data_IF_312372954739
#
_entry.id   IF_312372954739
#
_cell.length_a   1.000
_cell.length_b   1.000
_cell.length_c   1.000
_cell.angle_alpha   90.00
_cell.angle_beta   90.00
_cell.angle_gamma   90.00
#
_symmetry.space_group_name_H-M   'P 1'
#
loop_
_entity.id
_entity.type
_entity.pdbx_description
1 polymer ?
#
# COMPACT_ATOMS: atom_id res chain seq x y z
N UNK A 1 34.03 21.39 -10.75
CA UNK A 1 34.00 19.94 -11.01
C UNK A 1 34.12 19.45 -12.05
N UNK A 2 35.04 18.19 -12.21
CA UNK A 2 34.65 17.81 -14.07
C UNK A 2 33.68 17.45 -14.46
N UNK A 3 33.51 17.20 -15.44
CA UNK A 3 32.27 15.98 -15.70
C UNK A 3 32.91 14.51 -15.86
N UNK A 4 32.18 13.77 -15.78
CA UNK A 4 32.42 12.05 -15.38
C UNK A 4 33.31 11.59 -16.53
N UNK A 5 33.09 12.09 -18.18
CA UNK A 5 34.10 11.74 -18.83
C UNK A 5 35.44 12.14 -19.01
N UNK A 6 35.53 13.60 -18.45
CA UNK A 6 36.61 14.10 -18.07
C UNK A 6 37.62 13.34 -17.05
N UNK A 7 36.85 13.17 -16.02
CA UNK A 7 37.07 12.24 -15.01
C UNK A 7 37.98 11.20 -15.53
N UNK A 8 37.19 10.12 -16.41
CA UNK A 8 37.20 8.71 -16.83
C UNK A 8 38.56 8.79 -17.45
N UNK A 9 38.29 9.75 -18.49
CA UNK A 9 39.79 10.15 -19.54
C UNK A 9 41.51 10.68 -18.57
N UNK A 10 41.26 10.98 -17.72
CA UNK A 10 42.26 11.20 -16.53
C UNK A 10 42.72 9.90 -16.31
N UNK A 11 41.72 9.42 -15.86
CA UNK A 11 42.12 7.64 -14.93
C UNK A 11 42.35 6.84 -15.65
N UNK A 12 42.13 7.16 -17.14
CA UNK A 12 42.50 6.40 -18.00
C UNK A 12 44.07 6.14 -18.75
N UNK A 13 44.35 7.76 -18.86
CA UNK A 13 45.69 8.09 -18.83
C UNK A 13 46.85 7.53 -18.16
N UNK A 14 46.31 7.65 -16.52
CA UNK A 14 47.53 6.97 -16.22
C UNK A 14 47.52 5.40 -15.81
N UNK A 15 46.16 4.53 -15.69
CA UNK A 15 46.06 3.21 -15.21
C UNK A 15 46.27 2.01 -16.86
N UNK A 16 45.95 3.04 -17.88
CA UNK A 16 46.09 2.49 -19.78
C UNK A 16 47.59 2.80 -19.82
N UNK A 17 47.47 4.35 -19.77
CA UNK A 17 49.18 5.13 -20.76
C UNK A 17 50.39 4.92 -19.95
N UNK A 18 50.39 4.81 -18.01
CA UNK A 18 50.88 4.97 -17.65
C UNK A 18 51.48 6.11 -17.44
N UNK A 19 51.09 7.37 -17.52
CA UNK A 19 51.84 8.53 -18.01
C UNK A 19 51.52 8.98 -16.75
N UNK A 20 52.78 9.95 -16.70
CA UNK A 20 53.21 10.59 -15.61
C UNK A 20 51.71 11.96 -14.94
N UNK A 21 51.84 12.81 -14.03
CA UNK A 21 51.08 13.31 -13.74
C UNK A 21 50.92 14.74 -14.41
N UNK A 22 52.32 14.84 -14.60
CA UNK A 22 53.02 16.23 -15.09
C UNK A 22 52.39 15.90 -16.95
N UNK A 23 52.47 14.96 -17.65
CA UNK A 23 52.00 15.05 -18.78
C UNK A 23 50.23 14.68 -18.86
N UNK A 24 49.84 14.15 -18.00
CA UNK A 24 48.42 14.18 -18.05
C UNK A 24 47.89 15.88 -18.16
N UNK A 25 48.39 16.67 -17.38
CA UNK A 25 48.26 18.18 -17.28
C UNK A 25 48.45 18.76 -18.37
N UNK A 26 49.51 18.65 -19.33
CA UNK A 26 49.81 19.03 -20.25
C UNK A 26 48.67 18.95 -21.66
N UNK A 27 48.16 17.33 -21.40
CA UNK A 27 47.19 16.84 -21.97
C UNK A 27 45.92 17.10 -22.23
N UNK A 28 45.46 17.38 -20.86
CA UNK A 28 44.27 17.58 -20.42
C UNK A 28 43.72 18.75 -20.14
N UNK A 29 45.04 19.95 -19.89
CA UNK A 29 44.32 21.33 -19.40
C UNK A 29 44.13 21.70 -18.36
N UNK A 30 44.17 20.83 -17.03
CA UNK A 30 43.52 20.93 -16.01
C UNK A 30 44.51 20.78 -15.01
N UNK A 31 44.14 22.04 -14.01
CA UNK A 31 45.43 21.93 -13.20
C UNK A 31 46.25 20.50 -12.15
N UNK A 32 46.75 20.63 -11.67
CA UNK A 32 48.00 19.84 -11.50
C UNK A 32 47.57 19.18 -9.91
N UNK A 33 46.57 19.67 -9.12
CA UNK A 33 45.68 19.39 -7.58
C UNK A 33 44.84 18.45 -8.18
N UNK A 34 44.41 19.10 -9.25
CA UNK A 34 42.90 18.25 -9.88
C UNK A 34 43.11 17.16 -10.55
N UNK A 35 44.36 16.86 -11.28
CA UNK A 35 44.36 15.70 -12.17
C UNK A 35 45.09 14.54 -11.25
N UNK A 36 45.66 15.29 -10.23
CA UNK A 36 46.37 14.31 -8.77
C UNK A 36 45.37 13.42 -8.02
N UNK A 37 44.40 14.53 -7.89
CA UNK A 37 42.95 14.20 -6.94
C UNK A 37 42.37 12.99 -8.30
N UNK A 38 42.03 13.13 -9.34
CA UNK A 38 41.39 11.88 -9.96
C UNK A 38 42.54 10.86 -10.47
N UNK A 39 43.16 11.05 -10.10
CA UNK A 39 44.51 10.04 -10.24
C UNK A 39 44.46 8.64 -9.05
N UNK A 40 44.36 10.37 -8.21
CA UNK A 40 44.46 8.76 -7.23
C UNK A 40 43.73 8.71 -6.41
N UNK A 41 42.27 9.13 -7.24
CA UNK A 41 40.78 8.25 -6.68
C UNK A 41 40.87 6.52 -6.54
N UNK A 42 40.76 6.02 -5.85
CA UNK A 42 40.31 4.65 -5.68
C UNK A 42 38.46 4.54 -5.57
N UNK A 43 37.77 5.31 -5.04
CA UNK A 43 35.98 5.38 -4.59
C UNK A 43 35.45 6.32 -5.56
N UNK A 44 34.78 6.06 -6.47
CA UNK A 44 33.97 6.19 -7.67
C UNK A 44 32.55 6.48 -7.01
N UNK A 45 32.16 5.59 -5.63
CA UNK A 45 30.74 5.84 -5.13
C UNK A 45 30.52 7.66 -5.23
N UNK A 46 29.03 7.53 -5.05
CA UNK A 46 28.70 8.94 -4.68
C UNK A 46 28.89 9.18 -3.10
N UNK A 47 29.30 10.27 -2.41
CA UNK A 47 29.99 10.01 -1.27
C UNK A 47 27.95 9.85 -0.63
N UNK A 48 28.20 8.86 0.91
CA UNK A 48 26.68 8.93 0.76
C UNK A 48 26.43 10.04 2.08
N UNK A 49 25.74 10.88 1.88
CA UNK A 49 25.55 12.03 2.90
C UNK A 49 25.14 11.44 4.19
N UNK A 50 25.61 11.96 5.30
CA UNK A 50 25.15 11.57 6.32
C UNK A 50 23.92 11.80 6.48
N UNK A 51 22.55 11.16 6.89
CA UNK A 51 21.74 10.94 7.38
C UNK A 51 22.04 11.81 8.33
N UNK A 52 21.60 13.46 8.60
CA UNK A 52 21.53 14.12 9.79
C UNK A 52 20.86 13.94 10.44
N UNK A 53 20.71 13.06 10.81
CA UNK A 53 20.72 12.26 12.45
C UNK A 53 20.80 13.99 13.85
N UNK A 54 19.39 14.35 14.23
CA UNK A 54 20.14 14.99 15.53
C UNK A 54 18.30 15.85 15.01
N UNK A 55 17.10 15.57 15.86
CA UNK A 55 15.79 16.30 16.63
C UNK A 55 16.44 16.35 18.10
N UNK A 56 17.06 17.46 17.98
CA UNK A 56 17.79 17.75 19.45
C UNK A 56 16.40 18.25 20.09
N UNK A 57 15.28 18.64 19.95
CA UNK A 57 14.75 19.03 20.47
C UNK A 57 13.32 17.84 20.88
N UNK A 58 13.64 16.67 20.24
CA UNK A 58 13.26 15.22 20.82
C UNK A 58 13.86 14.90 21.63
N UNK A 59 15.05 15.19 22.03
CA UNK A 59 16.35 14.02 23.26
C UNK A 59 15.85 14.35 24.20
N UNK A 60 15.16 15.08 24.81
CA UNK A 60 14.45 15.71 26.07
C UNK A 60 13.35 15.07 26.61
N UNK A 61 12.73 14.47 25.59
CA UNK A 61 11.58 13.62 25.69
C UNK A 61 11.44 12.35 24.86
N UNK A 62 12.88 11.81 24.94
CA UNK A 62 13.02 10.39 24.40
C UNK A 62 11.94 9.10 25.32
N UNK A 63 12.60 9.61 26.70
CA UNK A 63 12.47 8.54 27.55
C UNK A 63 10.78 8.67 27.43
N UNK A 64 10.19 9.59 27.62
CA UNK A 64 8.73 9.68 28.17
C UNK A 64 8.22 9.40 26.77
N UNK A 65 8.46 9.30 25.80
CA UNK A 65 7.19 8.95 24.17
C UNK A 65 7.98 7.47 24.19
N UNK A 66 8.98 6.80 24.69
CA UNK A 66 9.60 5.20 24.87
C UNK A 66 9.05 4.67 25.98
N UNK A 67 8.22 5.53 26.95
CA UNK A 67 7.49 4.71 28.19
C UNK A 67 6.08 4.26 27.53
N UNK A 68 5.17 5.89 26.63
CA UNK A 68 4.19 5.61 26.45
C UNK A 68 3.82 4.73 25.19
N UNK A 69 5.10 4.48 24.31
CA UNK A 69 5.20 3.36 22.98
C UNK A 69 5.15 2.05 23.58
N UNK A 70 5.90 2.15 25.01
CA UNK A 70 5.95 0.37 25.91
C UNK A 70 4.49 0.20 26.41
N UNK A 71 4.26 1.07 27.01
CA UNK A 71 2.76 1.01 27.99
C UNK A 71 1.79 0.81 26.63
N UNK A 72 1.58 1.80 25.50
CA UNK A 72 0.51 1.01 24.07
C UNK A 72 0.59 -0.50 23.60
N UNK A 73 2.05 -0.98 23.73
CA UNK A 73 2.03 -2.45 23.54
C UNK A 73 1.35 -3.27 24.66
N UNK A 74 0.95 -3.18 25.90
CA UNK A 74 -0.41 -3.80 26.40
C UNK A 74 -1.48 -3.83 26.25
N UNK A 75 -1.77 -2.20 25.48
CA UNK A 75 -2.90 -2.44 24.96
C UNK A 75 -3.72 -2.49 24.08
N UNK A 76 -5.01 -2.88 23.95
CA UNK A 76 -5.81 -3.18 22.48
C UNK A 76 -5.19 -1.81 21.64
N UNK A 77 -5.26 -2.37 19.91
CA UNK A 77 -4.53 -1.83 19.11
C UNK A 77 -5.35 -0.28 19.01
N UNK A 78 -7.05 -0.16 18.77
CA UNK A 78 -7.72 1.23 19.13
C UNK A 78 -7.50 2.11 20.05
N UNK A 79 -7.14 1.99 21.57
CA UNK A 79 -6.47 2.55 22.61
C UNK A 79 -4.83 2.88 22.54
N UNK A 80 -4.34 2.34 21.75
CA UNK A 80 -2.72 2.99 21.62
C UNK A 80 -2.82 4.54 21.07
N UNK A 81 -1.76 5.08 21.15
CA UNK A 81 -1.37 6.58 20.75
C UNK A 81 -1.11 6.73 19.73
N UNK A 82 -1.97 7.57 18.97
CA UNK A 82 -1.51 8.11 17.70
C UNK A 82 -0.43 8.84 17.80
N UNK A 83 0.78 8.94 16.80
CA UNK A 83 1.58 10.02 16.69
C UNK A 83 0.83 11.08 17.05
N UNK A 84 -0.34 11.63 16.63
CA UNK A 84 -0.99 13.00 17.00
C UNK A 84 -1.07 12.92 17.99
N UNK A 85 -1.75 11.79 18.82
CA UNK A 85 -2.35 12.17 19.98
C UNK A 85 -0.74 12.06 21.35
N UNK A 86 -0.06 11.85 20.78
CA UNK A 86 1.57 12.07 21.47
C UNK A 86 2.45 13.23 21.19
N UNK A 87 1.90 14.01 20.42
CA UNK A 87 2.06 15.22 19.97
C UNK A 87 1.63 16.05 20.74
N UNK A 88 -0.22 15.97 20.97
CA UNK A 88 -1.24 17.07 21.54
C UNK A 88 -0.66 17.17 23.34
N UNK A 89 -0.04 15.69 23.75
CA UNK A 89 0.33 15.41 25.30
C UNK A 89 1.82 16.17 25.01
N UNK A 90 2.62 16.27 24.64
CA UNK A 90 3.71 16.73 24.66
C UNK A 90 3.72 18.38 25.08
N UNK A 91 2.65 18.64 23.73
CA UNK A 91 2.62 20.11 23.77
C UNK A 91 1.58 20.35 24.95
N UNK A 92 0.83 20.18 25.51
CA UNK A 92 0.00 20.41 27.07
C UNK A 92 0.49 19.87 28.05
N UNK A 93 1.08 18.76 28.18
CA UNK A 93 1.74 18.35 29.47
C UNK A 93 3.19 18.78 29.84
N UNK A 94 4.08 18.88 28.56
CA UNK A 94 5.25 19.55 28.87
C UNK A 94 5.80 20.16 27.89
N UNK A 95 5.29 21.29 27.02
CA UNK A 95 5.60 22.71 26.52
C UNK A 95 6.03 22.01 25.41
N UNK A 96 6.24 21.11 24.59
CA UNK A 96 6.83 20.97 23.33
C UNK A 96 6.48 22.03 22.52
N UNK A 97 7.89 22.39 21.92
CA UNK A 97 7.96 23.95 20.69
C UNK A 97 8.33 23.38 19.39
N UNK A 98 8.32 21.74 19.38
CA UNK A 98 8.49 21.41 17.76
C UNK A 98 6.84 21.54 17.25
N UNK A 99 7.42 20.50 16.00
CA UNK A 99 6.21 20.60 14.67
C UNK A 99 5.67 19.15 15.51
N UNK A 100 4.45 18.84 15.10
CA UNK A 100 4.08 17.19 14.41
C UNK A 100 4.50 16.73 13.53
N UNK A 101 5.50 17.32 12.93
CA UNK A 101 5.69 16.12 11.84
C UNK A 101 7.40 15.71 11.88
N UNK A 102 7.76 16.34 13.36
CA UNK A 102 9.30 15.99 14.20
C UNK A 102 8.74 15.26 14.96
N UNK A 103 7.67 14.79 15.90
CA UNK A 103 6.86 13.67 16.42
C UNK A 103 6.71 12.41 15.71
N UNK A 104 5.99 12.72 14.88
CA UNK A 104 5.80 11.51 13.90
C UNK A 104 7.09 11.10 13.49
N UNK A 105 8.12 11.37 13.02
CA UNK A 105 8.80 11.14 12.24
C UNK A 105 9.72 10.11 13.18
N UNK A 106 9.96 10.82 14.45
CA UNK A 106 11.00 10.36 15.72
C UNK A 106 9.58 9.35 16.07
N UNK A 107 8.45 9.12 16.24
CA UNK A 107 7.43 7.94 16.79
C UNK A 107 7.99 7.29 15.79
N UNK A 108 7.96 6.97 14.25
CA UNK A 108 8.00 6.07 12.82
C UNK A 108 9.28 4.96 13.62
N UNK A 109 10.38 5.99 13.46
CA UNK A 109 12.07 5.94 13.63
C UNK A 109 11.75 4.78 14.75
N UNK A 110 11.31 5.17 16.17
CA UNK A 110 11.26 4.58 17.38
C UNK A 110 10.53 3.20 17.49
N UNK A 111 9.36 3.01 16.89
CA UNK A 111 8.82 2.19 16.37
C UNK A 111 9.19 1.06 15.89
N UNK A 112 10.15 1.45 15.01
CA UNK A 112 11.01 0.74 14.12
C UNK A 112 12.37 -0.10 15.17
N UNK A 113 12.69 0.76 15.74
CA UNK A 113 13.84 0.53 16.79
C UNK A 113 13.54 -0.63 17.83
N UNK A 114 12.77 -0.39 18.21
CA UNK A 114 12.07 -1.09 19.45
C UNK A 114 11.40 -2.08 19.09
N UNK A 115 11.55 -2.18 18.18
CA UNK A 115 10.66 -3.54 16.65
C UNK A 115 8.93 -3.99 17.59
N UNK A 116 8.45 -2.86 17.54
CA UNK A 116 7.34 -2.55 18.13
C UNK A 116 6.12 -3.61 16.74
N UNK A 117 6.59 -2.50 15.54
CA UNK A 117 6.02 -2.77 14.62
C UNK A 117 6.99 -4.17 14.04
N UNK A 118 7.14 -5.19 14.14
CA UNK A 118 7.19 -6.55 13.31
C UNK A 118 6.44 -6.91 12.49
N UNK A 119 6.67 -5.86 11.94
CA UNK A 119 5.96 -6.62 9.67
C UNK A 119 6.83 -7.48 9.59
N UNK A 120 6.26 -8.56 9.42
CA UNK A 120 6.54 -9.87 8.58
C UNK A 120 6.89 -8.95 7.38
N UNK A 121 7.85 -9.38 6.79
CA UNK A 121 8.46 -8.94 5.37
C UNK A 121 7.67 -9.35 4.45
N UNK A 122 6.13 -8.54 4.36
CA UNK A 122 5.29 -9.03 2.95
C UNK A 122 6.22 -8.83 1.29
N UNK A 123 5.73 -9.94 1.12
CA UNK A 123 6.66 -10.33 -0.91
C UNK A 123 5.37 -9.26 -1.66
N UNK A 124 5.43 -8.25 -1.58
CA UNK A 124 4.96 -7.90 -2.98
C UNK A 124 4.41 -8.80 -3.84
N UNK A 125 3.28 -9.36 -3.72
CA UNK A 125 2.77 -9.73 -4.91
C UNK A 125 2.60 -8.98 -6.32
N UNK A 126 3.30 -9.68 -7.35
CA UNK A 126 2.86 -8.83 -8.82
C UNK A 126 1.80 -9.25 -9.44
N UNK A 127 0.65 -8.69 -9.35
CA UNK A 127 -0.87 -9.02 -10.20
C UNK A 127 -0.37 -9.02 -11.41
N UNK A 128 -0.08 -9.77 -12.90
CA UNK A 128 0.00 -9.35 -13.75
C UNK A 128 -1.40 -9.04 -13.99
N UNK A 129 -1.31 -8.04 -15.25
CA UNK A 129 -2.68 -7.21 -16.02
C UNK A 129 -3.98 -8.40 -16.05
N UNK A 130 -4.97 -8.22 -15.61
CA UNK A 130 -6.40 -8.70 -16.02
C UNK A 130 -6.31 -9.65 -14.86
N UNK A 131 -5.78 -9.70 -13.74
CA UNK A 131 -6.05 -10.25 -12.65
C UNK A 131 -7.23 -9.32 -11.78
N UNK A 132 -8.12 -9.68 -11.00
CA UNK A 132 -8.97 -9.15 -10.35
C UNK A 132 -9.10 -9.75 -8.83
N UNK A 133 -9.70 -9.21 -8.03
CA UNK A 133 -9.94 -8.98 -6.73
C UNK A 133 -10.95 -9.06 -5.99
N UNK A 134 -12.29 -9.70 -5.58
CA UNK A 134 -13.80 -9.55 -4.88
C UNK A 134 -13.60 -9.73 -3.47
N UNK A 135 -14.07 -8.62 -3.44
CA UNK A 135 -14.33 -8.62 -1.20
C UNK A 135 -16.05 -7.88 -1.20
N UNK A 136 -16.15 -8.24 -0.22
CA UNK A 136 -17.95 -7.55 0.14
C UNK A 136 -17.86 -6.52 1.49
N UNK A 137 -18.35 -5.91 0.96
CA UNK A 137 -18.48 -5.01 1.92
C UNK A 137 -19.78 -4.86 2.82
N UNK A 138 -19.54 -4.39 3.77
CA UNK A 138 -20.84 -4.07 4.54
C UNK A 138 -21.22 -2.22 4.40
N UNK A 139 -22.13 -1.85 4.19
CA UNK A 139 -22.35 -0.40 4.46
C UNK A 139 -24.37 0.22 4.95
N UNK A 140 -24.16 1.44 5.63
CA UNK A 140 -25.23 1.66 6.12
C UNK A 140 -25.95 2.78 4.96
N UNK A 141 -26.96 3.11 4.59
CA UNK A 141 -27.66 3.45 3.76
C UNK A 141 -28.77 4.43 3.95
N UNK A 142 -29.41 5.48 3.44
CA UNK A 142 -31.09 5.97 3.84
C UNK A 142 -31.53 5.90 2.48
N UNK A 143 -32.44 4.53 2.06
CA UNK A 143 -33.53 4.10 1.65
C UNK A 143 -34.77 5.12 1.74
N UNK A 144 -35.46 5.96 1.05
CA UNK A 144 -36.94 5.96 1.16
C UNK A 144 -36.71 6.86 2.58
N UNK A 145 -36.13 7.33 3.05
CA UNK A 145 -36.27 7.69 4.79
C UNK A 145 -35.85 6.64 5.90
N UNK A 146 -35.47 5.63 5.47
CA UNK A 146 -35.61 4.81 6.49
C UNK A 146 -33.81 3.96 6.41
N UNK A 147 -33.37 4.34 7.46
CA UNK A 147 -32.05 3.66 7.74
C UNK A 147 -31.64 2.34 7.46
N UNK A 148 -31.33 1.54 6.50
CA UNK A 148 -31.01 0.27 5.97
C UNK A 148 -29.53 0.01 5.75
N UNK A 149 -29.12 -1.27 6.27
CA UNK A 149 -27.66 -1.76 5.53
C UNK A 149 -28.08 -3.12 4.72
N UNK A 150 -26.92 -2.42 3.83
CA UNK A 150 -26.90 -3.38 2.48
C UNK A 150 -25.36 -3.69 2.65
N UNK A 151 -25.42 -4.85 1.33
CA UNK A 151 -24.14 -5.09 0.92
C UNK A 151 -23.41 -4.87 -0.64
N UNK A 152 -21.99 -4.84 0.04
CA UNK A 152 -21.74 -4.34 -1.34
C UNK A 152 -20.25 -4.88 -2.08
N UNK A 153 -20.88 -5.17 -3.08
CA UNK A 153 -19.46 -6.52 -4.11
C UNK A 153 -18.05 -5.07 -4.68
N UNK A 154 -17.60 -5.45 -4.36
CA UNK A 154 -15.96 -4.82 -4.64
C UNK A 154 -15.03 -5.37 -5.47
N UNK A 155 -14.98 -4.63 -6.65
CA UNK A 155 -14.16 -5.60 -7.64
C UNK A 155 -12.87 -5.00 -7.92
N UNK A 156 -11.56 -4.89 -7.35
CA UNK A 156 -10.34 -4.19 -7.46
C UNK A 156 -9.57 -4.64 -8.67
N UNK A 157 -8.82 -4.10 -9.35
CA UNK A 157 -7.58 -4.36 -9.93
C UNK A 157 -5.96 -3.96 -9.66
N UNK A 158 -5.73 -5.22 -8.69
CA UNK A 158 -4.42 -4.90 -8.05
C UNK A 158 -3.34 -4.00 -9.15
N UNK A 159 -3.36 -4.48 -10.17
CA UNK A 159 -2.42 -3.81 -11.41
C UNK A 159 -2.46 -2.00 -11.41
N UNK A 160 -3.60 -2.08 -11.94
CA UNK A 160 -4.18 -0.50 -12.63
C UNK A 160 -4.19 0.03 -11.26
N UNK A 161 -5.06 -0.41 -9.72
CA UNK A 161 -5.46 -0.05 -8.86
C UNK A 161 -6.83 0.72 -9.02
N UNK A 162 -7.61 0.12 -10.15
CA UNK A 162 -8.65 0.72 -10.58
C UNK A 162 -9.76 -0.66 -9.71
N UNK A 163 -10.57 0.23 -8.89
CA UNK A 163 -11.97 -0.68 -8.45
C UNK A 163 -13.10 0.14 -8.46
N UNK A 164 -14.23 -0.88 -8.64
CA UNK A 164 -15.29 -0.74 -9.19
C UNK A 164 -16.46 -1.45 -7.75
N UNK A 165 -17.43 -0.75 -7.84
CA UNK A 165 -18.64 -1.55 -6.81
C UNK A 165 -19.51 -1.53 -7.21
N UNK A 166 -20.42 -2.49 -6.91
CA UNK A 166 -21.95 -2.97 -6.77
C UNK A 166 -22.90 -3.38 -5.81
N UNK A 167 -23.96 -2.64 -5.60
CA UNK A 167 -24.52 -2.19 -4.22
C UNK A 167 -25.53 -3.77 -4.43
N UNK A 168 -25.49 -4.63 -3.56
CA UNK A 168 -26.83 -5.64 -3.55
C UNK A 168 -27.16 -5.67 -2.19
N UNK A 169 -28.90 -6.61 -2.33
CA UNK A 169 -29.94 -6.18 -1.26
C UNK A 169 -29.28 -6.87 -0.22
N UNK A 170 -28.60 -8.07 -0.66
CA UNK A 170 -28.11 -9.27 0.47
C UNK A 170 -27.25 -10.29 -0.23
N UNK A 171 -26.18 -10.65 0.80
CA UNK A 171 -25.29 -12.02 0.12
C UNK A 171 -25.71 -13.20 0.11
N UNK A 172 -26.34 -13.47 -0.64
CA UNK A 172 -26.90 -14.63 -1.69
C UNK A 172 -26.54 -15.01 -3.01
N UNK A 173 -26.37 -16.33 -3.46
CA UNK A 173 -25.75 -16.46 -4.76
C UNK A 173 -26.22 -15.71 -5.72
N UNK A 174 -27.90 -15.50 -5.96
CA UNK A 174 -28.24 -14.92 -6.63
C UNK A 174 -27.62 -13.33 -6.86
N UNK A 175 -27.86 -12.66 -5.81
CA UNK A 175 -27.11 -11.47 -5.70
C UNK A 175 -25.50 -11.12 -6.19
N UNK A 176 -25.23 -12.20 -5.93
CA UNK A 176 -23.71 -12.27 -5.96
C UNK A 176 -23.23 -12.47 -7.26
N UNK A 177 -23.98 -13.22 -8.37
CA UNK A 177 -24.03 -13.80 -9.36
C UNK A 177 -24.28 -12.48 -10.14
N UNK A 178 -25.37 -12.06 -10.25
CA UNK A 178 -25.83 -10.49 -10.90
C UNK A 178 -25.15 -9.61 -10.14
N UNK A 179 -24.48 -9.18 -9.35
CA UNK A 179 -23.48 -8.60 -8.61
C UNK A 179 -22.23 -8.16 -9.62
N UNK A 180 -21.40 -9.47 -10.16
CA UNK A 180 -20.56 -9.85 -10.80
C UNK A 180 -20.42 -9.63 -12.24
N UNK A 181 -21.70 -9.89 -12.67
CA UNK A 181 -22.63 -9.63 -14.07
C UNK A 181 -22.72 -8.13 -14.13
N UNK A 182 -22.93 -7.33 -12.88
CA UNK A 182 -23.04 -5.92 -13.65
C UNK A 182 -21.65 -5.23 -13.56
N UNK A 183 -20.40 -5.79 -12.56
CA UNK A 183 -19.60 -5.79 -12.57
C UNK A 183 -18.51 -5.36 -13.62
N UNK A 184 -18.46 -6.41 -14.19
CA UNK A 184 -18.29 -6.84 -16.05
C UNK A 184 -18.74 -5.82 -17.07
N UNK A 185 -20.09 -5.34 -16.59
CA UNK A 185 -20.78 -4.14 -17.67
C UNK A 185 -19.70 -3.22 -17.65
N UNK A 186 -19.45 -2.48 -16.24
CA UNK A 186 -19.33 -1.36 -15.17
C UNK A 186 -17.62 -1.50 -15.60
N UNK A 187 -17.15 -2.64 -15.85
CA UNK A 187 -15.33 -2.15 -16.35
C UNK A 187 -15.60 -2.24 -17.81
N UNK A 188 -16.30 -2.69 -18.39
CA UNK A 188 -16.24 -3.20 -19.63
C UNK A 188 -15.74 -4.29 -20.39
N UNK A 189 -15.46 -5.47 -19.82
CA UNK A 189 -14.50 -6.04 -19.39
C UNK A 189 -14.80 -7.74 -18.72
N UNK A 190 -14.08 -8.62 -18.51
CA UNK A 190 -13.81 -10.21 -17.71
C UNK A 190 -12.86 -9.94 -17.52
N UNK A 191 -12.57 -10.38 -16.06
CA UNK A 191 -10.85 -10.60 -16.01
C UNK A 191 -10.81 -12.19 -16.03
N UNK A 192 -9.26 -12.23 -16.20
CA UNK A 192 -8.93 -13.67 -16.66
C UNK A 192 -9.00 -14.44 -15.50
N UNK A 193 -8.41 -14.08 -14.29
CA UNK A 193 -8.36 -14.65 -13.08
C UNK A 193 -8.80 -13.86 -12.00
N UNK A 194 -10.27 -14.02 -11.12
CA UNK A 194 -10.77 -13.39 -9.74
C UNK A 194 -9.97 -14.18 -8.18
N UNK A 195 -9.77 -13.58 -7.66
CA UNK A 195 -9.57 -13.90 -6.36
C UNK A 195 -10.55 -13.24 -4.93
N UNK A 196 -10.78 -14.45 -4.52
CA UNK A 196 -11.53 -14.43 -3.81
C UNK A 196 -11.12 -15.29 -2.25
N UNK A 197 -11.59 -14.21 -0.88
CA UNK A 197 -11.14 -14.15 0.23
C UNK A 197 -11.85 -15.73 0.87
N UNK A 198 -13.36 -15.42 0.94
CA UNK A 198 -14.34 -16.71 1.93
C UNK A 198 -15.50 -16.47 1.43
N UNK A 199 -16.30 -16.89 0.22
CA UNK A 199 -16.61 -17.10 -0.01
C UNK A 199 -18.62 -18.18 0.05
N UNK A 200 -18.72 -17.87 0.83
CA UNK A 200 -20.23 -18.46 1.73
C UNK A 200 -20.85 -19.02 0.43
N UNK A 201 -21.57 -17.64 -0.34
CA UNK A 201 -21.81 -17.81 -1.32
C UNK A 201 -21.87 -18.83 -2.62
N UNK A 202 -19.97 -18.57 -2.87
CA UNK A 202 -19.83 -19.64 -3.67
C UNK A 202 -19.35 -21.30 -3.62
N UNK A 203 -19.41 -21.43 -2.11
CA UNK A 203 -18.48 -22.47 -1.61
C UNK A 203 -19.60 -23.78 -0.80
N UNK A 204 -20.30 -24.81 -1.53
CA UNK A 204 -21.06 -25.55 -1.17
C UNK A 204 -20.47 -26.62 0.06
N UNK A 205 -18.79 -26.63 0.44
CA UNK A 205 -18.02 -27.16 1.62
C UNK A 205 -17.22 -27.24 1.29
N UNK A 206 -15.93 -27.31 2.33
CA UNK A 206 -14.63 -27.22 2.68
C UNK A 206 -14.50 -28.35 3.20
N UNK A 207 -13.56 -29.35 1.85
CA UNK A 207 -13.57 -30.52 2.05
C UNK A 207 -12.35 -30.95 3.63
N UNK A 208 -11.84 -31.88 3.87
CA UNK A 208 -10.92 -32.19 5.25
C UNK A 208 -9.42 -31.71 4.79
N UNK A 209 -9.44 -31.40 3.27
CA UNK A 209 -8.28 -31.80 2.28
C UNK A 209 -8.03 -30.45 1.80
N UNK A 210 -8.77 -29.37 2.05
CA UNK A 210 -8.26 -27.99 2.21
C UNK A 210 -8.89 -27.26 0.79
N UNK A 211 -9.60 -28.52 -0.33
CA UNK A 211 -10.14 -28.19 -1.32
C UNK A 211 -11.69 -28.29 -1.01
N UNK A 212 -12.23 -26.74 -1.50
CA UNK A 212 -13.23 -26.00 -1.87
C UNK A 212 -14.24 -26.68 -3.04
N UNK A 213 -15.54 -26.92 -2.25
CA UNK A 213 -16.17 -27.66 -3.79
C UNK A 213 -17.08 -26.17 -4.33
N UNK A 214 -16.94 -26.37 -5.35
CA UNK A 214 -17.82 -24.65 -5.57
C UNK A 214 -18.88 -25.45 -5.83
N UNK A 215 -20.49 -24.28 -5.86
CA UNK A 215 -21.89 -24.76 -6.31
C UNK A 215 -21.73 -24.89 -7.85
N UNK A 216 -22.28 -25.55 -8.67
CA UNK A 216 -22.12 -26.13 -10.15
C UNK A 216 -23.06 -25.08 -10.66
N UNK A 217 -23.73 -23.88 -9.96
CA UNK A 217 -24.08 -22.60 -10.65
C UNK A 217 -22.94 -21.74 -10.56
N UNK A 218 -22.04 -21.99 -9.76
CA UNK A 218 -21.23 -20.68 -9.89
C UNK A 218 -19.96 -20.72 -11.02
N UNK A 219 -19.65 -22.54 -10.94
CA UNK A 219 -18.99 -23.21 -11.81
C UNK A 219 -19.38 -22.96 -13.66
N UNK A 220 -20.70 -23.22 -13.31
CA UNK A 220 -21.48 -22.81 -15.21
C UNK A 220 -21.44 -20.73 -15.33
N UNK A 221 -21.19 -20.44 -14.06
CA UNK A 221 -20.83 -18.83 -14.11
C UNK A 221 -19.56 -18.74 -14.73
N UNK A 222 -18.63 -19.21 -14.11
CA UNK A 222 -17.20 -19.03 -14.34
C UNK A 222 -16.95 -19.53 -15.95
N UNK A 223 -17.70 -20.67 -16.09
CA UNK A 223 -17.29 -21.16 -17.28
C UNK A 223 -17.56 -20.18 -18.54
N UNK A 224 -19.22 -19.54 -18.29
CA UNK A 224 -19.98 -18.61 -19.12
C UNK A 224 -18.95 -17.68 -19.50
N UNK A 225 -18.40 -16.95 -19.05
CA UNK A 225 -17.62 -15.70 -18.93
C UNK A 225 -16.10 -15.84 -18.98
N UNK A 226 -15.75 -17.26 -19.01
CA UNK A 226 -14.48 -17.68 -19.31
C UNK A 226 -12.87 -17.19 -18.06
N UNK A 227 -13.40 -16.99 -16.93
CA UNK A 227 -12.55 -16.49 -15.67
C UNK A 227 -11.85 -17.34 -14.93
N UNK A 228 -10.94 -17.62 -14.41
CA UNK A 228 -10.92 -18.89 -13.37
C UNK A 228 -11.01 -17.63 -11.90
N UNK A 229 -11.64 -18.72 -11.39
CA UNK A 229 -11.46 -18.54 -9.67
C UNK A 229 -10.14 -18.73 -8.78
N UNK A 230 -9.86 -18.43 -8.40
CA UNK A 230 -8.67 -18.47 -6.86
C UNK A 230 -9.55 -18.41 -5.57
N UNK A 231 -8.83 -19.08 -4.55
CA UNK A 231 -9.75 -18.77 -3.49
C UNK A 231 -8.34 -18.85 -2.44
N UNK A 232 -8.11 -17.98 -1.75
CA UNK A 232 -6.98 -17.70 -0.75
C UNK A 232 -7.38 -18.61 0.63
N UNK A 233 -6.29 -18.95 1.40
CA UNK A 233 -6.10 -20.12 1.72
C UNK A 233 -6.77 -19.37 3.21
N UNK A 234 -7.57 -19.86 4.13
CA UNK A 234 -7.72 -19.55 5.54
C UNK A 234 -6.85 -19.49 5.94
N UNK A 235 -6.97 -18.29 7.09
CA UNK A 235 -5.68 -17.82 7.84
C UNK A 235 -4.53 -17.18 7.10
N UNK A 236 -4.20 -17.09 5.72
CA UNK A 236 -2.79 -16.61 6.01
C UNK A 236 -3.18 -15.36 4.83
N UNK A 237 -3.13 -14.22 5.89
CA UNK A 237 -3.39 -12.96 5.37
C UNK A 237 -2.04 -12.43 4.99
N UNK A 238 -0.99 -13.16 4.77
CA UNK A 238 0.81 -12.58 4.29
C UNK A 238 0.16 -12.55 2.80
N UNK A 239 -0.81 -13.18 2.17
CA UNK A 239 -1.01 -13.41 0.72
C UNK A 239 -2.08 -11.90 0.18
N UNK A 240 -2.12 -11.36 1.27
CA UNK A 240 -2.97 -9.98 0.70
C UNK A 240 -2.92 -8.61 1.13
N UNK A 241 -1.69 -8.13 1.28
CA UNK A 241 -1.02 -6.80 1.73
C UNK A 241 -1.32 -5.62 0.87
N UNK A 242 -1.85 -5.91 -0.41
CA UNK A 242 -2.36 -5.11 -1.39
C UNK A 242 -4.14 -4.59 -1.48
N UNK A 243 -4.96 -5.51 -0.44
CA UNK A 243 -6.28 -5.55 -0.43
C UNK A 243 -6.27 -4.89 0.92
N UNK A 244 -6.33 -4.96 2.03
CA UNK A 244 -6.39 -4.31 3.43
C UNK A 244 -6.06 -2.61 3.32
N UNK A 245 -5.32 -1.97 2.52
CA UNK A 245 -5.32 -1.01 2.20
C UNK A 245 -6.08 -0.25 0.94
N UNK A 246 -6.33 -0.92 -0.01
CA UNK A 246 -7.43 -0.33 -1.18
C UNK A 246 -8.95 -0.67 -0.69
N UNK A 247 -9.02 -1.96 -0.15
CA UNK A 247 -10.91 -2.11 0.30
C UNK A 247 -10.74 -1.09 1.71
N UNK A 248 -9.75 -0.99 2.57
CA UNK A 248 -9.87 -0.12 3.84
C UNK A 248 -10.10 1.69 3.10
N UNK A 249 -9.49 1.81 1.99
CA UNK A 249 -9.51 3.35 1.26
C UNK A 249 -10.59 3.23 0.73
N UNK A 250 -11.43 2.28 -0.21
CA UNK A 250 -12.62 2.40 -0.91
C UNK A 250 -13.81 2.39 0.35
N UNK A 251 -13.80 1.79 1.33
CA UNK A 251 -14.51 2.03 2.40
C UNK A 251 -14.56 3.05 3.00
N UNK A 252 -13.17 4.06 3.28
CA UNK A 252 -13.24 5.17 3.61
C UNK A 252 -13.72 5.99 2.81
N UNK A 253 -13.49 6.42 1.75
CA UNK A 253 -13.67 7.03 0.73
C UNK A 253 -15.06 7.11 -0.01
N UNK A 254 -15.95 6.00 0.31
CA UNK A 254 -17.52 5.90 -0.56
C UNK A 254 -17.94 5.48 0.80
N UNK A 255 -17.63 5.10 1.61
CA UNK A 255 -18.85 4.69 2.88
C UNK A 255 -18.72 6.33 4.06
N UNK A 256 -18.05 7.18 3.76
CA UNK A 256 -17.57 8.22 4.59
C UNK A 256 -19.53 9.22 5.17
N UNK A 257 -19.81 9.24 4.09
CA UNK A 257 -21.13 9.70 4.50
C UNK A 257 -22.52 9.09 4.09
N UNK A 258 -23.93 8.38 4.97
CA UNK A 258 -24.40 7.61 4.61
C UNK A 258 -25.24 8.03 2.96
N UNK A 259 -25.21 7.35 2.43
CA UNK A 259 -26.04 7.54 0.90
C UNK A 259 -27.56 7.47 1.08
N UNK A 260 -27.84 8.69 0.77
CA UNK A 260 -29.38 8.79 0.36
C UNK A 260 -29.48 8.78 -0.99
N UNK A 261 -30.73 7.58 -1.23
CA UNK A 261 -31.20 7.34 -2.39
C UNK A 261 -32.56 7.38 -1.92
N UNK A 262 -33.82 7.30 -3.08
CA UNK A 262 -35.06 6.54 -3.08
C UNK A 262 -35.24 5.58 -3.23
N UNK A 263 -34.34 4.36 -3.69
CA UNK A 263 -34.80 3.25 -4.32
C UNK A 263 -32.81 2.66 -4.13
N UNK A 264 -33.02 1.50 -4.68
CA UNK A 264 -31.61 0.83 -4.91
C UNK A 264 -31.01 0.83 -6.20
N UNK A 265 -31.57 1.29 -7.25
CA UNK A 265 -30.83 1.72 -8.62
C UNK A 265 -30.52 2.83 -8.41
N UNK A 266 -30.75 3.99 -8.09
CA UNK A 266 -30.60 5.40 -7.60
C UNK A 266 -29.20 5.20 -6.69
N UNK A 267 -29.36 4.40 -6.00
CA UNK A 267 -27.99 4.32 -4.66
C UNK A 267 -26.69 3.09 -5.61
N UNK A 268 -27.23 2.79 -6.29
CA UNK A 268 -25.92 1.78 -6.96
C UNK A 268 -25.65 3.07 -8.11
N UNK A 269 -26.29 3.43 -8.83
CA UNK A 269 -25.82 4.45 -9.96
C UNK A 269 -25.40 5.99 -9.13
N UNK A 270 -25.24 6.27 -8.00
CA UNK A 270 -24.47 6.91 -7.40
C UNK A 270 -23.46 6.73 -6.48
N UNK A 271 -23.03 5.11 -5.88
CA UNK A 271 -21.76 4.49 -5.94
C UNK A 271 -21.05 4.39 -6.90
N UNK A 272 -21.51 3.83 -8.17
CA UNK A 272 -20.68 3.69 -9.51
C UNK A 272 -19.83 4.68 -10.07
N UNK A 273 -19.38 5.24 -9.64
CA UNK A 273 -18.18 6.02 -10.23
C UNK A 273 -16.72 5.88 -9.85
N UNK A 274 -16.00 6.12 -10.83
CA UNK A 274 -14.59 6.06 -11.37
C UNK A 274 -13.83 5.23 -10.67
N UNK A 275 -12.31 4.55 -11.25
CA UNK A 275 -10.94 3.91 -10.86
C UNK A 275 -10.66 5.10 -10.08
N UNK A 276 -10.40 4.31 -8.98
CA UNK A 276 -9.18 4.87 -8.07
C UNK A 276 -8.17 5.36 -8.31
N UNK A 277 -7.92 6.41 -8.85
CA UNK A 277 -6.44 6.87 -8.97
C UNK A 277 -6.04 6.85 -7.60
N UNK A 278 -5.47 5.99 -6.83
CA UNK A 278 -4.65 6.11 -4.97
C UNK A 278 -3.24 6.46 -6.32
N UNK A 279 -2.96 8.05 -5.88
CA UNK A 279 -1.24 8.76 -5.94
C UNK A 279 -1.28 8.21 -4.58
#
# INVERSE_FOLDING_TARGET
>A
MLVMAQQHYIKNLRDVKDQSISQIVEQTGVNWRTAKKYVDRSDWNKPERPLRGKFPIMEAYREQVDTWLMEDQSCPQKQRHTAKRIYDRLVSEFGFAGSERTVRYYVAKRKLELQIEKSEPYIRLEHPGGEAQEDFGTFQAIIGGELVERKMLILSYPYSNAAFVFVTPKENTECFLEGLRQLFEICGGVPNRIWFDNLSAAVVSVGTDGRRRLTDEFQRFALHYRFQPVFCNPAQGNEKGHVENNVGYARRNWCFLLPVANDLEQLSKSVVKSPISAV
#
